data_IF_866610112862
#
_entry.id   IF_866610112862
#
_cell.length_a   1.000
_cell.length_b   1.000
_cell.length_c   1.000
_cell.angle_alpha   90.00
_cell.angle_beta   90.00
_cell.angle_gamma   90.00
#
_symmetry.space_group_name_H-M   'P 1'
#
loop_
_entity.id
_entity.type
_entity.pdbx_description
1 polymer ?
#
# COMPACT_ATOMS: atom_id res chain seq x y z
N UNK A 1 1.05 16.74 23.41
CA UNK A 1 1.54 15.67 24.46
C UNK A 1 0.52 14.67 24.13
N UNK A 2 0.84 13.47 24.70
CA UNK A 2 -0.20 12.44 24.10
C UNK A 2 -1.38 12.12 24.97
N UNK A 3 -2.85 12.05 24.48
CA UNK A 3 -3.73 12.14 25.54
C UNK A 3 -3.90 10.56 25.04
N UNK A 4 -4.57 10.59 26.05
CA UNK A 4 -5.12 8.76 26.75
C UNK A 4 -5.91 8.58 24.78
N UNK A 5 -5.76 6.95 24.46
CA UNK A 5 -6.57 6.61 23.45
C UNK A 5 -5.92 7.52 22.13
N UNK A 6 -4.72 8.13 22.04
CA UNK A 6 -4.28 8.67 20.59
C UNK A 6 -3.47 7.26 19.60
N UNK A 7 -4.66 7.10 18.65
CA UNK A 7 -3.99 6.32 17.63
C UNK A 7 -2.76 6.95 16.57
N UNK A 8 -3.09 8.23 16.27
CA UNK A 8 -2.31 9.03 15.18
C UNK A 8 -1.24 9.95 16.02
N UNK A 9 -0.19 10.35 15.34
CA UNK A 9 1.06 10.92 15.68
C UNK A 9 0.15 12.31 16.39
N UNK A 10 1.19 13.05 17.17
CA UNK A 10 1.21 13.89 17.75
C UNK A 10 1.51 14.88 16.44
N UNK A 11 0.52 16.43 16.87
CA UNK A 11 1.04 17.66 16.08
C UNK A 11 2.18 17.61 15.96
N UNK A 12 3.07 18.08 14.84
CA UNK A 12 4.26 18.59 14.27
C UNK A 12 4.76 19.75 15.05
N UNK A 13 6.09 19.63 15.78
CA UNK A 13 6.73 20.32 16.80
C UNK A 13 7.89 21.37 15.55
N UNK A 14 8.18 21.07 14.65
CA UNK A 14 8.90 21.37 13.62
C UNK A 14 8.93 21.11 11.87
N UNK A 15 9.36 21.89 11.35
CA UNK A 15 8.51 21.79 9.78
C UNK A 15 9.17 20.05 9.55
N UNK A 16 10.03 19.55 9.87
CA UNK A 16 10.72 17.97 9.11
C UNK A 16 9.29 16.93 9.82
N UNK A 17 8.80 17.79 11.05
CA UNK A 17 7.73 16.45 11.47
C UNK A 17 6.62 16.47 11.01
N UNK A 18 6.40 17.79 10.14
CA UNK A 18 5.62 17.88 9.53
C UNK A 18 5.34 17.34 7.84
N UNK A 19 6.52 17.37 6.89
CA UNK A 19 6.78 16.51 5.68
C UNK A 19 6.32 15.00 6.22
N UNK A 20 6.77 14.53 7.52
CA UNK A 20 7.22 13.16 7.75
C UNK A 20 5.55 12.96 8.00
N UNK A 21 4.86 13.85 8.87
CA UNK A 21 3.52 13.10 8.58
C UNK A 21 2.74 13.52 7.21
N UNK A 22 2.80 13.97 6.29
CA UNK A 22 2.35 14.29 5.03
C UNK A 22 3.26 12.96 4.31
N UNK A 23 4.59 12.62 4.22
CA UNK A 23 4.72 11.09 3.77
C UNK A 23 4.21 10.01 4.22
N UNK A 24 4.09 10.00 5.93
CA UNK A 24 2.98 8.65 6.68
C UNK A 24 1.79 8.59 5.40
N UNK A 25 1.04 9.89 5.64
CA UNK A 25 -0.59 9.94 5.24
C UNK A 25 -0.38 9.25 3.28
N UNK A 26 0.69 9.81 2.84
CA UNK A 26 1.16 9.11 1.38
C UNK A 26 1.09 7.83 1.30
N UNK A 27 2.09 7.29 2.04
CA UNK A 27 2.27 5.86 2.46
C UNK A 27 1.20 5.25 2.89
N UNK A 28 0.09 5.25 4.14
CA UNK A 28 -0.87 4.64 4.46
C UNK A 28 -1.98 4.30 3.28
N UNK A 29 -2.23 5.76 2.12
CA UNK A 29 -3.16 5.74 1.36
C UNK A 29 -2.97 4.66 0.63
N UNK A 30 -1.97 4.18 0.04
CA UNK A 30 -0.77 3.27 -0.94
C UNK A 30 -1.30 1.96 -0.07
N UNK A 31 -1.14 1.83 1.37
CA UNK A 31 -1.05 0.76 1.89
C UNK A 31 -2.86 -0.12 2.15
N UNK A 32 -3.40 1.04 2.29
CA UNK A 32 -4.92 0.64 2.45
C UNK A 32 -5.33 0.61 0.82
N UNK A 33 -5.04 1.08 -0.34
CA UNK A 33 -5.43 0.54 -1.49
C UNK A 33 -5.26 -0.55 -1.70
N UNK A 34 -3.55 -1.01 -1.74
CA UNK A 34 -3.14 -2.38 -1.68
C UNK A 34 -4.45 -3.46 -0.96
N UNK A 35 -4.47 -3.26 0.13
CA UNK A 35 -5.24 -4.04 0.98
C UNK A 35 -6.46 -4.27 0.64
N UNK A 36 -7.13 -3.37 0.07
CA UNK A 36 -8.46 -2.81 -0.31
C UNK A 36 -8.74 -3.83 -1.86
N UNK A 37 -7.35 -3.68 -2.29
CA UNK A 37 -7.48 -4.74 -3.61
C UNK A 37 -7.76 -6.14 -3.55
N UNK A 38 -6.38 -6.40 -2.31
CA UNK A 38 -6.02 -8.07 -2.28
C UNK A 38 -7.54 -8.66 -1.33
N UNK A 39 -8.25 -7.72 -0.35
CA UNK A 39 -9.22 -8.03 0.06
C UNK A 39 -10.23 -8.28 -0.96
N UNK A 40 -10.59 -7.51 -1.91
CA UNK A 40 -11.83 -7.69 -2.89
C UNK A 40 -10.96 -8.56 -3.97
N UNK A 41 -10.19 -8.93 -3.85
CA UNK A 41 -9.61 -10.44 -4.47
C UNK A 41 -10.15 -11.57 -4.24
N UNK A 42 -9.71 -11.53 -2.62
CA UNK A 42 -10.60 -13.04 -2.19
C UNK A 42 -11.78 -13.20 -1.38
N UNK A 43 -12.58 -12.09 -1.74
CA UNK A 43 -13.95 -12.06 -1.74
C UNK A 43 -14.07 -12.81 -3.16
N UNK A 44 -14.01 -12.39 -4.17
CA UNK A 44 -14.33 -12.68 -5.61
C UNK A 44 -14.07 -14.17 -5.52
N UNK A 45 -13.33 -14.53 -5.24
CA UNK A 45 -12.10 -16.25 -5.54
C UNK A 45 -13.30 -16.88 -4.69
N UNK A 46 -13.30 -16.48 -3.16
CA UNK A 46 -14.85 -17.22 -2.37
C UNK A 46 -15.70 -17.65 -2.84
N UNK A 47 -16.50 -15.88 -4.07
CA UNK A 47 -17.90 -16.09 -4.03
C UNK A 47 -17.35 -17.12 -5.61
N UNK A 48 -16.13 -17.22 -6.29
CA UNK A 48 -16.86 -17.82 -7.42
C UNK A 48 -17.26 -19.23 -7.61
N UNK A 49 -18.48 -19.83 -7.74
CA UNK A 49 -18.68 -20.95 -8.42
C UNK A 49 -18.14 -21.96 -9.64
N UNK A 50 -17.57 -20.80 -10.64
CA UNK A 50 -16.87 -21.62 -11.77
C UNK A 50 -15.70 -21.90 -11.64
N UNK A 51 -15.48 -23.50 -11.40
CA UNK A 51 -14.13 -24.26 -11.64
C UNK A 51 -13.22 -24.19 -12.68
N UNK A 52 -12.09 -23.47 -13.02
CA UNK A 52 -11.06 -23.92 -13.70
C UNK A 52 -10.09 -24.77 -13.41
N UNK A 53 -9.79 -26.18 -13.64
CA UNK A 53 -8.70 -27.28 -13.63
C UNK A 53 -7.74 -26.90 -14.38
N UNK A 54 -7.39 -25.84 -15.66
CA UNK A 54 -6.53 -26.24 -16.77
C UNK A 54 -5.52 -24.99 -16.74
N UNK A 55 -6.21 -23.79 -15.56
CA UNK A 55 -4.87 -22.95 -15.19
C UNK A 55 -3.29 -23.56 -14.25
N UNK A 56 -2.67 -24.19 -14.76
CA UNK A 56 -1.63 -24.54 -14.39
C UNK A 56 -0.69 -23.88 -14.38
N UNK A 57 -0.70 -22.59 -14.91
CA UNK A 57 1.18 -21.48 -14.67
C UNK A 57 0.28 -20.48 -15.63
N UNK A 58 0.64 -19.42 -15.19
CA UNK A 58 0.05 -18.08 -15.92
C UNK A 58 0.92 -17.23 -16.00
N UNK A 59 2.13 -17.12 -16.68
CA UNK A 59 3.11 -16.23 -16.72
C UNK A 59 2.97 -15.06 -16.91
N UNK A 60 1.97 -14.80 -18.11
CA UNK A 60 1.09 -13.25 -18.04
C UNK A 60 0.65 -12.58 -16.80
N UNK A 61 0.47 -13.30 -15.87
CA UNK A 61 0.02 -13.22 -14.81
C UNK A 61 1.23 -12.66 -13.57
N UNK A 62 1.79 -13.64 -13.79
CA UNK A 62 2.59 -13.42 -13.13
C UNK A 62 4.07 -12.13 -13.11
N UNK A 63 4.03 -12.05 -14.40
CA UNK A 63 4.51 -10.66 -15.19
C UNK A 63 3.87 -9.34 -14.48
N UNK A 64 2.47 -9.08 -14.51
CA UNK A 64 1.82 -8.20 -14.41
C UNK A 64 1.92 -8.38 -12.58
N UNK A 65 1.01 -8.97 -11.96
CA UNK A 65 1.72 -8.70 -10.43
C UNK A 65 3.30 -8.57 -9.46
N UNK A 66 4.02 -8.87 -10.64
CA UNK A 66 5.86 -8.32 -9.78
C UNK A 66 6.06 -6.73 -10.78
N UNK A 67 5.63 -6.18 -12.03
CA UNK A 67 5.57 -4.79 -12.23
C UNK A 67 4.58 -4.38 -10.91
N UNK A 68 3.68 -4.25 -10.95
CA UNK A 68 2.31 -3.74 -10.32
C UNK A 68 3.06 -3.19 -9.14
N UNK A 69 3.77 -4.19 -8.27
CA UNK A 69 4.56 -4.10 -6.58
C UNK A 69 5.58 -3.34 -6.99
N UNK A 70 5.97 -3.49 -7.53
CA UNK A 70 7.76 -2.64 -8.53
C UNK A 70 7.30 -1.46 -8.49
N UNK A 71 6.38 -0.81 -9.26
CA UNK A 71 6.04 0.39 -9.45
C UNK A 71 5.33 1.61 -8.13
N UNK A 72 4.44 0.65 -7.75
CA UNK A 72 4.30 1.12 -6.23
C UNK A 72 5.28 1.83 -5.10
N UNK A 73 6.15 0.72 -4.78
CA UNK A 73 7.65 1.18 -4.29
C UNK A 73 8.09 1.87 -4.69
N UNK A 74 8.39 2.42 -6.44
CA UNK A 74 9.17 3.49 -6.67
C UNK A 74 8.75 4.73 -6.11
N UNK A 75 7.12 4.61 -6.50
CA UNK A 75 6.38 5.48 -5.73
C UNK A 75 6.68 6.39 -4.44
N UNK A 76 6.56 5.77 -3.45
CA UNK A 76 6.92 5.98 -2.50
C UNK A 76 8.65 6.05 -1.94
N UNK A 77 9.32 5.63 -2.43
CA UNK A 77 10.91 5.38 -2.50
C UNK A 77 10.86 7.03 -3.13
N UNK A 78 10.60 7.95 -4.28
CA UNK A 78 10.73 8.93 -4.60
C UNK A 78 10.44 10.30 -3.27
N UNK A 79 9.47 10.22 -2.75
CA UNK A 79 9.69 11.50 -1.23
C UNK A 79 10.33 11.16 -0.61
N UNK A 80 10.39 9.53 -0.10
CA UNK A 80 11.13 9.02 0.90
C UNK A 80 12.53 9.46 0.78
N UNK A 81 13.29 9.42 -0.17
CA UNK A 81 14.51 10.36 -0.01
C UNK A 81 14.92 11.87 -0.72
N UNK A 82 14.25 12.17 -0.66
CA UNK A 82 13.64 13.75 -1.06
C UNK A 82 13.59 13.94 0.59
N UNK A 83 13.13 13.43 1.60
CA UNK A 83 12.92 13.58 2.87
C UNK A 83 14.50 13.53 3.73
N UNK A 84 14.60 12.45 3.34
CA UNK A 84 16.11 11.90 3.89
C UNK A 84 17.16 12.85 3.57
N UNK A 85 17.59 13.86 2.32
CA UNK A 85 18.56 14.04 2.04
C UNK A 85 17.98 15.77 1.57
#
# INVERSE_FOLDING_TARGET
>A
MTTWSSFLFMDASSPLMEYLMLFHDYTMLILLSILAIVTYIMITIMKNKLINKTLMEGQTIEIIWTIVPMITLLFIATPSLNLLY
#
